data_IF_046368554753
#
_entry.id   IF_046368554753
#
_cell.length_a   1.000
_cell.length_b   1.000
_cell.length_c   1.000
_cell.angle_alpha   90.00
_cell.angle_beta   90.00
_cell.angle_gamma   90.00
#
_symmetry.space_group_name_H-M   'P 1'
#
loop_
_entity.id
_entity.type
_entity.pdbx_description
1 polymer ?
#
# COMPACT_ATOMS: atom_id res chain seq x y z
N UNK A 1 -3.66 20.90 9.88
CA UNK A 1 -3.61 20.07 9.27
C UNK A 1 -3.93 18.72 10.16
N UNK A 2 -4.48 18.09 9.79
CA UNK A 2 -5.28 16.78 10.75
C UNK A 2 -3.97 16.08 11.43
N UNK A 3 -4.08 15.97 12.39
CA UNK A 3 -2.82 14.90 13.44
C UNK A 3 -2.41 13.90 12.32
N UNK A 4 -3.65 13.07 12.32
CA UNK A 4 -3.46 11.51 11.47
C UNK A 4 -3.00 12.52 9.81
N UNK A 5 -3.15 12.67 9.36
CA UNK A 5 -2.43 12.92 7.91
C UNK A 5 -0.94 13.68 8.46
N UNK A 6 -0.32 14.13 8.96
CA UNK A 6 1.34 14.29 9.10
C UNK A 6 1.96 12.80 9.96
N UNK A 7 0.84 12.09 10.39
CA UNK A 7 1.29 10.82 10.70
C UNK A 7 1.50 9.78 9.63
N UNK A 8 0.64 9.60 8.47
CA UNK A 8 0.77 8.75 7.58
C UNK A 8 1.93 9.20 6.87
N UNK A 9 2.73 10.65 6.49
CA UNK A 9 3.55 10.91 5.84
C UNK A 9 4.94 10.53 6.13
N UNK A 10 5.14 10.81 7.80
CA UNK A 10 5.90 10.75 8.32
C UNK A 10 5.98 8.96 8.52
N UNK A 11 5.32 8.49 8.28
CA UNK A 11 5.21 6.23 8.53
C UNK A 11 5.66 6.39 7.42
N UNK A 12 5.33 6.74 6.05
CA UNK A 12 6.48 6.39 4.38
C UNK A 12 7.56 6.81 4.38
N UNK A 13 8.01 8.26 4.99
CA UNK A 13 9.25 8.39 5.36
C UNK A 13 10.19 7.76 6.02
N UNK A 14 9.70 7.15 7.35
CA UNK A 14 10.60 6.25 8.35
C UNK A 14 10.13 4.81 7.26
N UNK A 15 9.74 4.54 6.70
CA UNK A 15 9.67 3.04 6.55
C UNK A 15 10.66 3.05 5.02
N UNK A 16 10.92 4.56 4.26
CA UNK A 16 11.60 4.98 3.23
C UNK A 16 13.49 4.65 3.99
N UNK A 17 13.75 5.28 5.27
CA UNK A 17 14.61 5.51 5.89
C UNK A 17 15.00 4.08 6.18
N UNK A 18 13.79 3.63 7.08
CA UNK A 18 14.66 2.38 7.50
C UNK A 18 14.88 1.28 6.80
N UNK A 19 14.60 1.26 5.20
CA UNK A 19 14.91 -0.05 4.34
C UNK A 19 16.38 0.90 3.64
N UNK A 20 17.10 1.97 4.14
CA UNK A 20 18.43 2.59 3.50
C UNK A 20 18.11 3.40 2.28
N UNK A 21 16.40 3.88 1.67
CA UNK A 21 16.61 4.38 0.90
C UNK A 21 16.87 5.68 1.09
N UNK A 22 18.04 6.35 -0.14
CA UNK A 22 18.64 7.56 -0.11
C UNK A 22 17.63 8.53 -1.23
N UNK A 23 18.45 10.15 -1.10
CA UNK A 23 17.62 10.23 -2.30
C UNK A 23 18.17 10.34 -4.06
N UNK A 24 17.17 10.19 -4.70
CA UNK A 24 17.82 9.77 -6.05
C UNK A 24 17.75 8.01 -6.33
N UNK A 25 17.93 6.98 -5.29
CA UNK A 25 16.90 5.72 -5.33
C UNK A 25 15.64 5.50 -5.97
N UNK A 26 15.30 5.23 -6.86
CA UNK A 26 13.87 4.63 -7.48
C UNK A 26 13.62 3.58 -7.24
N UNK A 27 12.27 3.40 -6.87
CA UNK A 27 11.35 1.97 -6.50
C UNK A 27 10.37 2.49 -6.76
N UNK A 28 10.09 1.03 -7.18
CA UNK A 28 9.04 0.45 -8.02
C UNK A 28 7.78 0.93 -7.26
N UNK A 29 6.38 1.74 -7.46
CA UNK A 29 5.79 1.80 -6.60
C UNK A 29 4.77 0.31 -5.88
N UNK A 30 4.94 -0.73 -6.70
CA UNK A 30 4.90 -2.25 -6.46
C UNK A 30 5.40 -2.54 -4.82
N UNK A 31 6.99 -2.44 -5.34
CA UNK A 31 7.98 -2.08 -3.77
C UNK A 31 7.20 -1.66 -2.63
N UNK A 32 6.82 -0.40 -2.50
CA UNK A 32 6.82 0.72 -2.15
C UNK A 32 5.35 0.06 -1.14
N UNK A 33 4.56 -0.39 -1.81
CA UNK A 33 3.35 -0.91 -1.28
C UNK A 33 3.44 -2.29 -0.14
N UNK A 34 4.63 -3.28 -0.98
CA UNK A 34 5.16 -4.13 -0.02
C UNK A 34 5.76 -3.70 1.27
N UNK A 35 6.65 -2.80 1.70
CA UNK A 35 7.01 -1.91 2.51
C UNK A 35 5.93 -1.73 3.35
N UNK A 36 4.93 -0.82 2.71
CA UNK A 36 3.58 -0.54 3.57
C UNK A 36 3.12 -1.29 3.92
N UNK A 37 3.05 -2.87 3.32
CA UNK A 37 2.09 -3.52 4.02
C UNK A 37 2.40 -3.92 5.61
N UNK A 38 3.85 -4.15 5.96
CA UNK A 38 4.00 -4.38 7.22
C UNK A 38 3.49 -3.26 7.73
N UNK A 39 2.49 -2.23 7.76
CA UNK A 39 2.37 -1.57 8.56
C UNK A 39 0.68 -2.02 8.31
N UNK A 40 -0.13 -1.70 9.87
CA UNK A 40 -1.44 -1.81 9.62
C UNK A 40 -2.75 -0.63 9.02
N UNK A 41 -1.71 0.08 8.30
CA UNK A 41 -2.58 1.03 7.85
C UNK A 41 -3.21 0.77 5.88
N UNK A 42 -4.18 1.08 5.51
CA UNK A 42 -4.94 0.94 4.72
C UNK A 42 -4.12 1.50 3.25
N UNK A 43 -4.24 0.80 2.07
CA UNK A 43 -3.30 0.94 0.79
C UNK A 43 -4.10 2.36 0.22
N UNK A 44 -4.93 2.96 0.54
CA UNK A 44 -5.68 4.31 0.23
C UNK A 44 -4.59 5.58 1.35
N UNK A 45 -4.53 5.18 2.61
CA UNK A 45 -3.47 6.20 3.34
C UNK A 45 -2.27 6.24 2.50
N UNK A 46 -1.67 5.15 2.16
CA UNK A 46 -0.10 4.66 1.50
C UNK A 46 -0.26 6.08 0.10
N UNK A 47 -1.63 5.99 -0.27
CA UNK A 47 -1.61 6.46 -1.83
C UNK A 47 -1.76 8.09 -1.15
N UNK A 48 -2.81 8.43 -0.48
CA UNK A 48 -2.82 10.21 0.01
C UNK A 48 -1.46 10.12 0.26
N UNK A 49 -0.55 9.58 1.26
CA UNK A 49 0.48 10.12 1.60
C UNK A 49 1.73 10.14 0.68
N UNK A 50 1.69 9.44 -0.48
CA UNK A 50 2.52 9.94 -1.64
C UNK A 50 2.22 11.49 -1.79
N UNK A 51 0.55 11.56 -2.55
CA UNK A 51 0.29 12.37 -2.98
C UNK A 51 0.66 13.51 -2.30
N UNK A 52 0.70 13.82 -1.07
CA UNK A 52 1.08 15.00 -0.54
C UNK A 52 2.64 15.15 0.09
N UNK A 53 2.96 13.87 -0.19
CA UNK A 53 5.06 13.99 -0.21
C UNK A 53 5.29 14.34 -1.28
N UNK A 54 4.78 14.26 -2.46
CA UNK A 54 4.76 14.79 -3.80
C UNK A 54 4.73 16.20 -3.84
N UNK A 55 3.44 16.70 -3.67
CA UNK A 55 2.82 17.88 -3.52
C UNK A 55 3.76 19.28 -2.50
N UNK A 56 4.90 18.60 -1.65
CA UNK A 56 5.57 18.92 -0.46
C UNK A 56 6.60 19.18 -1.07
N UNK A 57 7.28 18.02 -2.51
CA UNK A 57 8.50 18.36 -2.91
C UNK A 57 9.19 17.07 -2.28
N UNK A 58 8.72 16.34 -1.16
CA UNK A 58 9.90 15.49 -0.61
C UNK A 58 9.97 13.90 -0.99
N UNK A 59 8.80 13.89 -2.08
CA UNK A 59 8.84 13.09 -3.26
C UNK A 59 8.52 13.07 -4.70
N UNK A 60 9.63 12.48 -5.67
CA UNK A 60 9.61 12.44 -6.76
C UNK A 60 9.11 10.98 -7.44
N UNK A 61 8.05 11.75 -8.25
CA UNK A 61 7.39 10.22 -9.17
C UNK A 61 7.61 10.26 -10.67
N UNK A 62 7.84 9.56 -11.08
CA UNK A 62 8.63 9.18 -12.19
C UNK A 62 7.58 7.92 -12.82
N UNK A 63 7.30 8.11 -14.43
CA UNK A 63 6.47 6.77 -14.82
C UNK A 63 7.27 6.04 -16.15
N UNK A 64 7.97 5.22 -15.66
CA UNK A 64 9.03 4.55 -16.92
C UNK A 64 8.59 2.75 -17.33
N UNK A 65 8.41 2.64 -18.47
CA UNK A 65 8.27 1.25 -18.49
C UNK A 65 6.49 0.78 -18.38
N UNK A 66 5.73 1.73 -18.18
CA UNK A 66 4.45 1.11 -17.15
C UNK A 66 4.69 1.34 -16.06
N UNK A 67 5.73 0.80 -15.30
CA UNK A 67 5.85 0.59 -14.05
C UNK A 67 5.96 2.37 -13.45
N UNK A 68 5.44 2.76 -12.31
CA UNK A 68 5.28 3.86 -11.38
C UNK A 68 6.37 4.20 -10.94
N UNK A 69 7.91 4.85 -10.44
CA UNK A 69 8.78 4.62 -9.76
C UNK A 69 8.38 6.31 -8.77
N UNK A 70 8.78 6.16 -7.58
CA UNK A 70 9.11 6.62 -6.11
C UNK A 70 10.31 6.92 -5.92
N UNK A 71 10.97 7.97 -5.77
CA UNK A 71 12.35 8.42 -5.23
C UNK A 71 11.90 9.93 -4.47
N UNK A 72 13.44 9.84 -3.44
CA UNK A 72 13.50 10.45 -2.40
C UNK A 72 13.95 11.58 -3.23
N UNK A 73 13.22 12.89 -2.96
CA UNK A 73 14.04 13.94 -3.06
C UNK A 73 15.40 14.45 -1.87
N UNK A 74 16.11 15.27 -1.87
CA UNK A 74 16.99 15.50 -0.78
C UNK A 74 15.99 16.00 0.83
N UNK A 75 15.16 16.83 0.37
CA UNK A 75 14.43 17.83 1.58
C UNK A 75 13.77 16.43 2.37
N UNK A 76 12.97 15.39 1.22
CA UNK A 76 12.27 13.98 1.79
C UNK A 76 13.46 13.13 2.52
N UNK A 77 14.95 12.93 1.80
CA UNK A 77 15.84 12.43 2.73
C UNK A 77 16.05 12.94 3.93
N UNK A 78 16.31 14.49 4.08
CA UNK A 78 16.39 15.03 5.34
C UNK A 78 15.41 15.59 5.93
N UNK A 79 14.22 14.73 5.67
CA UNK A 79 12.89 14.92 6.48
C UNK A 79 13.14 13.49 6.95
N UNK A 80 13.71 12.07 6.60
CA UNK A 80 13.57 11.00 6.90
C UNK A 80 14.63 10.45 7.89
N UNK A 81 15.63 10.70 7.51
CA UNK A 81 16.42 11.22 8.53
C UNK A 81 16.34 11.92 10.02
N UNK A 82 15.65 13.39 9.97
CA UNK A 82 15.41 14.05 10.56
C UNK A 82 14.11 13.13 12.32
N UNK A 83 13.10 12.29 11.50
CA UNK A 83 12.36 11.05 11.82
C UNK A 83 13.16 10.12 12.82
N UNK A 84 14.26 10.36 12.41
CA UNK A 84 14.70 8.77 13.36
C UNK A 84 15.91 9.53 14.41
N UNK A 85 15.93 10.68 14.76
CA UNK A 85 16.06 11.40 16.10
C UNK A 85 16.59 10.46 16.98
N UNK A 86 18.11 11.05 17.68
CA UNK A 86 18.75 10.68 18.51
C UNK A 86 18.25 10.85 20.14
N UNK A 87 17.07 11.27 20.30
CA UNK A 87 16.79 11.16 21.89
C UNK A 87 14.78 10.67 21.75
N UNK A 88 14.22 9.88 22.36
CA UNK A 88 13.46 9.18 22.03
C UNK A 88 12.35 10.33 22.76
N UNK A 89 11.53 9.79 22.28
CA UNK A 89 10.12 8.80 20.81
C UNK A 89 10.68 8.39 19.95
N UNK A 90 11.51 7.85 19.48
CA UNK A 90 11.87 7.64 18.40
C UNK A 90 10.68 7.37 17.02
N UNK A 91 10.27 7.83 16.24
CA UNK A 91 9.07 8.06 15.37
C UNK A 91 8.89 6.24 15.01
N UNK A 92 9.77 5.71 15.05
CA UNK A 92 9.69 3.53 15.22
C UNK A 92 9.19 3.35 16.25
N UNK A 93 9.21 3.75 17.33
CA UNK A 93 8.40 3.82 18.91
C UNK A 93 6.56 3.95 18.61
N UNK A 94 6.64 5.40 17.92
CA UNK A 94 5.22 6.02 18.17
C UNK A 94 4.40 5.21 17.07
N UNK A 95 5.42 4.49 16.23
CA UNK A 95 4.96 3.33 15.14
C UNK A 95 4.41 2.02 15.46
N UNK A 96 5.26 1.67 16.47
CA UNK A 96 5.41 0.69 17.07
C UNK A 96 4.46 0.47 18.21
N UNK A 97 4.27 1.49 19.32
CA UNK A 97 3.27 1.83 20.20
C UNK A 97 1.84 2.63 19.92
N UNK A 98 1.74 3.02 18.84
CA UNK A 98 0.06 3.88 18.49
C UNK A 98 -0.31 3.17 17.53
N UNK A 99 0.53 3.02 16.23
CA UNK A 99 0.43 2.58 15.08
C UNK A 99 0.01 1.27 14.43
N UNK A 100 1.02 0.63 15.79
CA UNK A 100 1.16 -0.82 15.32
C UNK A 100 0.90 -2.22 16.24
N UNK A 101 0.11 -1.92 17.35
CA UNK A 101 -0.17 -2.43 18.80
C UNK A 101 -0.99 -3.12 18.97
N UNK A 102 -1.94 -3.30 18.22
CA UNK A 102 -3.57 -3.60 18.75
C UNK A 102 -4.19 -4.64 17.48
N UNK A 103 -3.50 -5.14 16.40
CA UNK A 103 -5.00 -6.59 15.43
C UNK A 103 -3.98 -7.80 15.60
N UNK A 104 -4.13 -8.35 16.61
CA UNK A 104 -4.30 -9.73 16.79
C UNK A 104 -5.53 -9.88 16.87
N UNK A 105 -6.38 -9.32 15.50
CA UNK A 105 -7.68 -9.83 15.51
C UNK A 105 -8.02 -10.50 14.18
N UNK A 106 -7.61 -11.98 13.86
CA UNK A 106 -8.85 -12.52 12.46
C UNK A 106 -8.51 -11.80 11.25
N UNK A 107 -7.48 -12.09 10.31
CA UNK A 107 -7.82 -13.22 9.43
C UNK A 107 -8.27 -14.41 9.65
N UNK A 108 -9.96 -13.78 9.54
CA UNK A 108 -10.82 -15.09 9.28
C UNK A 108 -10.27 -16.57 8.72
N UNK A 109 -10.17 -17.23 9.13
CA UNK A 109 -9.94 -18.51 8.25
C UNK A 109 -11.03 -18.48 6.88
N UNK A 110 -10.75 -18.34 5.61
CA UNK A 110 -11.18 -18.79 4.45
C UNK A 110 -12.31 -19.69 5.12
N UNK A 111 -13.45 -19.06 4.94
CA UNK A 111 -14.57 -20.22 5.47
C UNK A 111 -14.65 -21.26 3.89
N UNK A 112 -14.43 -22.89 4.23
CA UNK A 112 -14.45 -24.12 3.69
C UNK A 112 -15.82 -24.02 3.32
N UNK A 113 -16.32 -23.21 2.32
CA UNK A 113 -17.92 -23.22 1.83
C UNK A 113 -18.29 -22.67 1.07
N UNK A 114 -17.57 -22.10 -0.06
CA UNK A 114 -17.75 -20.73 -1.28
C UNK A 114 -17.99 -21.37 -2.44
N UNK A 115 -19.19 -22.60 -2.66
CA UNK A 115 -18.99 -23.32 -4.15
C UNK A 115 -19.51 -21.94 -5.26
N UNK A 116 -18.53 -21.40 -5.93
CA UNK A 116 -19.14 -19.94 -6.69
C UNK A 116 -18.80 -20.47 -7.74
N UNK A 117 -18.67 -21.52 -8.56
CA UNK A 117 -18.68 -21.83 -9.53
C UNK A 117 -18.94 -20.95 -10.73
N UNK A 118 -17.64 -20.75 -11.80
CA UNK A 118 -17.67 -20.47 -12.81
C UNK A 118 -18.17 -20.51 -14.14
N UNK A 119 -19.54 -20.08 -14.28
CA UNK A 119 -20.49 -20.28 -15.59
C UNK A 119 -20.20 -19.08 -16.60
N UNK A 120 -19.42 -18.86 -17.72
CA UNK A 120 -19.12 -18.37 -18.44
C UNK A 120 -18.79 -19.81 -19.42
N UNK A 121 -19.68 -19.98 -20.49
CA UNK A 121 -19.67 -21.14 -21.57
C UNK A 121 -20.17 -21.91 -21.56
N UNK A 122 -21.64 -22.27 -22.50
CA UNK A 122 -21.83 -23.02 -22.89
C UNK A 122 -23.39 -23.55 -23.10
N UNK A 123 -23.89 -22.15 -24.35
CA UNK A 123 -25.41 -22.17 -24.70
C UNK A 123 -25.36 -22.03 -25.95
N UNK A 124 -24.02 -22.78 -26.93
CA UNK A 124 -24.35 -23.11 -28.10
C UNK A 124 -24.58 -24.68 -28.07
N UNK A 125 -25.60 -24.95 -29.22
CA UNK A 125 -26.06 -26.58 -29.88
C UNK A 125 -27.00 -26.85 -29.33
N UNK A 126 -27.98 -27.61 -30.29
CA UNK A 126 -28.96 -28.22 -30.38
C UNK A 126 -30.54 -27.68 -29.99
N UNK A 127 -31.05 -26.98 -30.89
CA UNK A 127 -31.64 -27.44 -32.47
C UNK A 127 -31.73 -28.45 -32.29
N UNK A 128 -33.48 -29.02 -32.77
CA UNK A 128 -34.06 -30.13 -33.09
C UNK A 128 -34.29 -31.20 -32.15
N UNK A 129 -35.69 -31.29 -31.71
CA UNK A 129 -36.38 -32.45 -32.19
C UNK A 129 -38.31 -32.48 -31.59
N UNK A 130 -39.05 -32.06 -32.51
CA UNK A 130 -40.23 -32.19 -32.27
C UNK A 130 -40.82 -33.82 -31.57
N UNK A 131 -42.04 -33.44 -31.07
CA UNK A 131 -42.72 -34.18 -30.47
C UNK A 131 -44.06 -33.80 -30.46
N UNK A 132 -44.96 -34.93 -30.86
CA UNK A 132 -46.21 -35.43 -31.75
C UNK A 132 -47.04 -35.42 -30.46
N UNK A 133 -48.58 -34.79 -31.05
CA UNK A 133 -49.62 -35.33 -30.45
C UNK A 133 -49.93 -36.01 -29.03
N UNK A 134 -50.89 -35.77 -28.15
CA UNK A 134 -52.20 -36.26 -27.79
C UNK A 134 -53.19 -35.29 -27.53
#
# INVERSE_FOLDING_TARGET
MSPAVTDLQNTLLHLFHARGLTAGRRLPLLQVEQLWSITTLRRGDLLDAIVRLSATGQLGIDDQDGDTLLSLTPAGESGARSLSGPEGMPWGQYLHGVLLPRIRQRQLPAAPGGNGRRSYESRAMHQNAPRYLN
#
